data_IF_503189740109
#
_entry.id   IF_503189740109
#
_cell.length_a   1.000
_cell.length_b   1.000
_cell.length_c   1.000
_cell.angle_alpha   90.00
_cell.angle_beta   90.00
_cell.angle_gamma   90.00
#
_symmetry.space_group_name_H-M   'P 1'
#
loop_
_entity.id
_entity.type
_entity.pdbx_description
1 polymer ?
#
# COMPACT_ATOMS: atom_id res chain seq x y z
N UNK A 1 7.50 -20.39 -0.76
CA UNK A 1 6.08 -21.79 -0.88
C UNK A 1 6.31 -21.56 -2.20
N UNK A 2 6.41 -22.84 -3.02
CA UNK A 2 6.01 -22.74 -4.54
C UNK A 2 4.65 -23.51 -4.89
N UNK A 3 3.97 -22.71 -5.36
CA UNK A 3 2.49 -23.36 -5.70
C UNK A 3 2.41 -23.48 -7.26
N UNK A 4 2.24 -24.95 -7.97
CA UNK A 4 1.95 -25.17 -9.18
C UNK A 4 0.18 -24.77 -9.11
N UNK A 5 0.17 -24.51 -10.54
CA UNK A 5 -1.58 -23.82 -10.89
C UNK A 5 -1.98 -23.45 -12.27
N UNK A 6 -2.22 -24.73 -12.86
CA UNK A 6 -2.56 -25.14 -14.27
C UNK A 6 -1.37 -24.24 -15.47
N UNK A 7 -0.29 -24.17 -15.33
CA UNK A 7 0.90 -23.87 -15.60
C UNK A 7 1.54 -22.66 -15.30
N UNK A 8 0.87 -21.91 -14.38
CA UNK A 8 1.87 -20.69 -13.81
C UNK A 8 2.31 -21.71 -12.14
N UNK A 9 3.49 -20.94 -11.92
CA UNK A 9 4.22 -21.15 -10.80
C UNK A 9 4.16 -19.71 -10.00
N UNK A 10 3.79 -20.07 -8.79
CA UNK A 10 3.62 -18.93 -7.71
C UNK A 10 4.49 -19.60 -6.72
N UNK A 11 5.51 -18.45 -6.36
CA UNK A 11 6.69 -18.33 -5.35
C UNK A 11 6.61 -17.69 -4.56
N UNK A 12 5.86 -17.58 -3.09
CA UNK A 12 5.94 -16.74 -2.15
C UNK A 12 6.73 -16.60 -1.25
N UNK A 13 7.25 -15.79 -1.14
CA UNK A 13 8.60 -15.51 0.20
C UNK A 13 8.23 -14.44 1.32
N UNK A 14 8.29 -14.65 2.25
CA UNK A 14 7.58 -13.88 3.59
C UNK A 14 9.20 -12.89 4.01
N UNK A 15 9.40 -12.11 3.90
CA UNK A 15 10.25 -11.40 4.20
C UNK A 15 9.95 -10.48 5.32
N UNK A 16 11.02 -10.58 6.65
CA UNK A 16 11.16 -9.60 7.52
C UNK A 16 11.75 -8.48 6.97
N UNK A 17 11.16 -7.29 6.94
CA UNK A 17 11.63 -6.00 6.86
C UNK A 17 12.42 -5.46 7.62
N UNK A 18 11.95 -5.60 8.88
CA UNK A 18 13.12 -5.39 10.63
C UNK A 18 14.25 -6.33 10.34
N UNK A 19 14.90 -6.72 9.53
CA UNK A 19 16.35 -7.85 9.77
C UNK A 19 16.89 -7.16 8.45
N UNK A 20 16.07 -7.23 7.24
CA UNK A 20 16.64 -6.95 6.00
C UNK A 20 17.66 -5.33 6.03
N UNK A 21 18.40 -5.76 5.23
CA UNK A 21 19.32 -4.44 4.87
C UNK A 21 18.15 -3.31 4.28
N UNK A 22 18.79 -1.78 4.47
CA UNK A 22 17.82 -0.97 3.50
C UNK A 22 17.83 -1.31 2.48
N UNK A 23 19.82 -1.65 1.68
CA UNK A 23 19.95 -1.91 0.39
C UNK A 23 19.26 -3.56 -0.27
N UNK A 24 18.76 -4.04 0.36
CA UNK A 24 18.01 -5.38 0.05
C UNK A 24 16.52 -4.90 -0.40
N UNK A 25 16.13 -3.83 0.46
CA UNK A 25 14.72 -3.82 0.63
C UNK A 25 14.23 -2.80 -0.88
N UNK A 26 15.46 -1.65 -1.10
CA UNK A 26 15.43 -0.67 -2.18
C UNK A 26 15.72 -1.61 -3.07
N UNK A 27 16.75 -3.37 -3.61
CA UNK A 27 16.78 -3.62 -4.17
C UNK A 27 15.33 -4.52 -4.93
N UNK A 28 14.59 -4.94 -3.73
CA UNK A 28 13.51 -5.40 -3.75
C UNK A 28 11.84 -4.51 -5.00
N UNK A 29 12.24 -3.48 -3.66
CA UNK A 29 11.31 -2.36 -4.81
C UNK A 29 11.14 -2.10 -6.11
N UNK A 30 13.03 -2.05 -6.14
CA UNK A 30 12.94 -1.42 -7.40
C UNK A 30 13.11 -2.16 -8.83
N UNK A 31 13.20 -3.39 -8.17
CA UNK A 31 12.29 -4.57 -9.16
C UNK A 31 11.37 -5.10 -9.48
N UNK A 32 10.08 -4.64 -8.48
CA UNK A 32 8.95 -5.09 -8.34
C UNK A 32 7.87 -4.21 -9.33
N UNK A 33 7.13 -5.21 -10.16
CA UNK A 33 6.10 -4.63 -11.24
C UNK A 33 5.13 -4.07 -10.63
N UNK A 34 4.73 -4.36 -9.06
CA UNK A 34 3.50 -4.44 -8.83
C UNK A 34 3.69 -4.27 -7.16
N UNK A 35 3.11 -3.53 -6.65
CA UNK A 35 2.94 -3.41 -5.18
C UNK A 35 1.18 -3.06 -4.93
N UNK A 36 1.19 -4.34 -3.94
CA UNK A 36 0.10 -4.05 -3.27
C UNK A 36 -0.27 -4.08 -1.89
N UNK A 37 -0.60 -3.13 -1.16
CA UNK A 37 -0.56 -2.83 0.12
C UNK A 37 -1.91 -1.91 0.79
N UNK A 38 -2.17 -2.47 1.74
CA UNK A 38 -3.06 -1.22 2.70
C UNK A 38 -2.75 0.16 2.61
N UNK A 39 -3.71 0.64 3.32
CA UNK A 39 -3.13 2.16 3.26
C UNK A 39 -2.27 2.10 4.66
N UNK A 40 -1.59 2.79 4.39
CA UNK A 40 -0.34 3.07 5.09
C UNK A 40 0.44 3.65 4.63
N UNK A 41 1.74 3.74 5.39
CA UNK A 41 3.38 4.42 5.35
C UNK A 41 4.26 3.81 4.22
N UNK A 42 4.04 2.19 4.72
CA UNK A 42 4.54 1.27 3.74
C UNK A 42 4.15 1.64 2.33
N UNK A 43 3.64 2.43 1.67
CA UNK A 43 3.34 2.97 -0.08
C UNK A 43 4.11 3.83 0.20
N UNK A 44 4.44 4.82 1.03
CA UNK A 44 5.76 5.44 0.81
C UNK A 44 7.04 4.59 -0.23
N UNK A 45 6.98 3.37 -0.10
CA UNK A 45 7.69 3.20 -1.08
C UNK A 45 7.82 3.04 -2.00
N UNK A 46 6.60 3.34 -2.70
CA UNK A 46 6.37 3.56 -4.05
C UNK A 46 7.21 4.19 -4.60
N UNK A 47 7.78 5.05 -4.04
CA UNK A 47 8.88 6.21 -4.23
C UNK A 47 10.56 5.14 -5.09
N UNK A 48 10.41 3.94 -4.66
CA UNK A 48 11.51 2.86 -5.20
C UNK A 48 11.43 1.93 -6.00
N UNK A 49 9.29 1.63 -6.39
CA UNK A 49 9.58 1.09 -7.59
C UNK A 49 10.16 1.41 -8.99
N UNK A 50 10.27 0.28 -9.94
CA UNK A 50 10.63 0.71 -11.41
C UNK A 50 9.58 1.68 -12.13
N UNK A 51 10.05 2.34 -13.07
CA UNK A 51 9.35 2.70 -13.73
C UNK A 51 7.96 2.24 -15.13
N UNK A 52 7.06 2.52 -14.64
CA UNK A 52 5.69 1.58 -15.01
C UNK A 52 5.32 0.67 -14.45
N UNK A 53 5.55 0.32 -13.31
CA UNK A 53 5.06 -0.16 -12.23
C UNK A 53 3.49 0.35 -11.70
N UNK A 54 2.79 -0.95 -11.33
CA UNK A 54 1.83 -0.44 -10.31
C UNK A 54 1.61 -0.46 -9.42
N UNK A 55 0.38 0.37 -8.28
CA UNK A 55 0.53 0.33 -6.80
C UNK A 55 -1.11 0.13 -6.85
N UNK A 56 -1.52 -0.85 -6.01
CA UNK A 56 -2.78 -1.23 -5.61
C UNK A 56 -2.93 -0.64 -3.94
N UNK A 57 -3.72 -0.05 -3.78
CA UNK A 57 -3.76 0.53 -2.53
C UNK A 57 -4.92 0.13 -1.83
N UNK A 58 -5.09 -0.69 -0.97
CA UNK A 58 -6.54 -1.15 -0.57
C UNK A 58 -6.55 -0.67 0.34
N UNK A 59 -7.65 0.19 0.89
CA UNK A 59 -8.50 0.81 1.69
C UNK A 59 -8.78 -0.61 2.75
N UNK A 60 -8.71 -0.32 3.89
CA UNK A 60 -9.35 -0.44 5.06
C UNK A 60 -10.40 -0.16 5.94
N UNK A 61 -10.44 1.11 5.87
CA UNK A 61 -11.29 2.41 6.74
C UNK A 61 -11.61 3.31 5.31
N UNK A 62 -12.79 4.33 5.94
CA UNK A 62 -12.99 5.57 5.00
C UNK A 62 -12.17 6.45 5.31
N UNK A 63 -10.50 6.24 5.87
CA UNK A 63 -9.94 7.45 5.67
C UNK A 63 -8.86 7.64 4.37
N UNK A 64 -9.15 8.42 3.20
CA UNK A 64 -8.78 9.10 2.75
C UNK A 64 -7.76 10.08 2.61
N UNK A 65 -5.87 9.77 2.32
CA UNK A 65 -5.04 11.04 2.39
C UNK A 65 -4.94 10.61 0.91
N UNK A 66 -4.38 11.74 0.15
CA UNK A 66 -4.16 12.04 -1.31
C UNK A 66 -2.75 11.30 -1.26
N UNK A 67 -2.06 11.34 -0.27
CA UNK A 67 -0.66 11.47 -0.44
C UNK A 67 0.32 10.42 -1.42
N UNK A 68 -0.34 9.09 -1.09
CA UNK A 68 -0.08 8.24 -2.06
C UNK A 68 -0.14 8.54 -3.52
N UNK A 69 -1.45 8.69 -3.83
CA UNK A 69 -1.50 9.20 -5.05
C UNK A 69 -0.58 10.36 -5.79
N UNK A 70 -0.33 11.77 -5.18
CA UNK A 70 0.57 12.40 -5.17
C UNK A 70 2.39 11.50 -5.72
N UNK A 71 2.31 10.69 -4.86
CA UNK A 71 3.90 9.95 -5.25
C UNK A 71 3.88 9.37 -6.14
N UNK A 72 2.79 8.38 -6.78
CA UNK A 72 2.61 7.79 -7.79
C UNK A 72 2.27 8.72 -9.18
N UNK A 73 1.28 9.68 -8.96
CA UNK A 73 1.08 10.75 -10.33
C UNK A 73 2.75 11.28 -10.33
N UNK A 74 3.92 11.76 -9.43
CA UNK A 74 5.16 12.31 -9.49
C UNK A 74 6.50 11.12 -10.07
N UNK A 75 5.93 9.66 -10.06
CA UNK A 75 6.97 8.77 -10.83
C UNK A 75 6.02 7.89 -11.56
N UNK A 76 5.19 8.83 -12.19
CA UNK A 76 4.21 8.42 -13.56
C UNK A 76 4.05 6.44 -13.43
N UNK A 77 3.65 6.12 -12.12
CA UNK A 77 3.35 4.74 -11.74
C UNK A 77 1.08 4.89 -12.23
N UNK A 78 1.32 3.52 -12.48
CA UNK A 78 -0.11 2.90 -12.71
C UNK A 78 -0.82 2.77 -11.24
N UNK A 79 -1.62 3.48 -10.96
CA UNK A 79 -2.25 3.65 -9.52
C UNK A 79 -3.84 3.16 -9.62
N UNK A 80 -4.34 1.76 -8.65
CA UNK A 80 -5.28 1.84 -8.34
C UNK A 80 -5.89 1.94 -6.82
N UNK A 81 -7.10 2.69 -6.57
CA UNK A 81 -7.43 2.63 -4.85
C UNK A 81 -8.87 1.42 -5.22
N UNK A 82 -8.51 0.30 -4.87
CA UNK A 82 -9.44 -0.68 -4.07
C UNK A 82 -10.17 -0.30 -2.54
N UNK A 83 -11.06 0.45 -3.00
CA UNK A 83 -11.82 0.85 -1.82
C UNK A 83 -13.09 0.14 -2.09
N UNK A 84 -13.44 -0.84 -0.93
CA UNK A 84 -14.81 -1.42 -0.36
C UNK A 84 -14.67 -2.93 -1.71
N UNK A 85 -13.85 -3.90 -1.23
CA UNK A 85 -13.64 -4.98 -1.89
C UNK A 85 -14.98 -5.92 -1.19
N UNK A 86 -16.01 -6.29 -1.96
CA UNK A 86 -17.24 -6.93 -2.01
C UNK A 86 -17.09 -8.21 -1.04
N UNK A 87 -16.32 -8.18 0.18
CA UNK A 87 -16.33 -8.82 1.28
C UNK A 87 -17.73 -8.66 2.32
N UNK A 88 -18.79 -8.20 1.86
CA UNK A 88 -20.31 -8.23 2.42
C UNK A 88 -20.13 -9.35 3.10
N UNK A 89 -20.11 -10.33 3.26
CA UNK A 89 -20.46 -12.02 3.56
C UNK A 89 -19.42 -12.86 4.39
N UNK A 90 -18.29 -12.19 4.41
CA UNK A 90 -17.19 -13.39 5.28
C UNK A 90 -16.43 -12.88 6.46
N UNK A 91 -16.58 -12.12 6.51
CA UNK A 91 -15.88 -10.78 7.91
C UNK A 91 -17.36 -10.15 8.64
N UNK A 92 -18.01 -10.33 9.09
CA UNK A 92 -18.46 -9.87 10.79
C UNK A 92 -17.95 -10.21 11.61
N UNK A 93 -16.51 -9.70 11.45
CA UNK A 93 -15.33 -9.41 12.61
C UNK A 93 -15.32 -7.99 12.55
N UNK A 94 -16.24 -7.12 13.11
CA UNK A 94 -15.97 -5.97 13.66
C UNK A 94 -14.45 -5.91 13.57
N UNK A 95 -14.19 -4.77 12.44
CA UNK A 95 -13.33 -3.98 12.58
C UNK A 95 -14.14 -2.81 12.80
N UNK A 96 -14.23 -2.60 14.10
CA UNK A 96 -14.48 -0.87 14.42
C UNK A 96 -13.31 -0.05 14.47
N UNK A 97 -13.60 0.74 13.49
CA UNK A 97 -12.58 1.64 12.93
C UNK A 97 -12.33 2.75 13.80
N UNK A 98 -12.22 2.46 15.24
CA UNK A 98 -12.38 3.16 16.26
C UNK A 98 -11.15 4.10 16.53
N UNK A 99 -10.83 5.27 16.22
CA UNK A 99 -10.21 6.32 16.63
C UNK A 99 -8.92 6.14 17.28
N UNK A 100 -7.72 6.27 16.03
CA UNK A 100 -6.24 6.58 16.54
C UNK A 100 -5.65 6.89 15.35
N UNK A 101 -6.26 8.20 15.04
CA UNK A 101 -5.79 9.28 15.20
C UNK A 101 -5.96 10.48 15.06
N UNK A 102 -6.23 11.78 16.06
CA UNK A 102 -6.49 13.31 15.75
C UNK A 102 -7.69 13.58 15.62
N UNK A 103 -8.21 14.34 16.71
CA UNK A 103 -9.38 15.15 16.80
C UNK A 103 -8.46 16.86 16.50
N UNK A 104 -8.03 16.95 16.20
CA UNK A 104 -8.10 18.08 15.45
C UNK A 104 -6.59 18.42 14.83
N UNK A 105 -7.21 18.31 13.40
CA UNK A 105 -6.55 19.76 12.52
C UNK A 105 -7.69 19.70 11.14
N UNK A 106 -8.90 20.62 12.21
CA UNK A 106 -9.92 21.78 11.43
C UNK A 106 -9.01 22.96 12.17
N UNK A 107 -8.65 23.85 11.06
CA UNK A 107 -7.47 24.55 12.08
C UNK A 107 -6.75 25.34 10.95
N UNK A 108 -7.01 26.69 10.38
CA UNK A 108 -6.18 27.37 9.42
C UNK A 108 -4.84 27.55 10.10
N UNK A 109 -4.23 27.13 9.05
CA UNK A 109 -2.52 27.64 9.80
C UNK A 109 -2.22 29.17 8.25
N UNK A 110 -2.55 29.86 9.10
CA UNK A 110 -1.95 31.42 8.96
C UNK A 110 -0.73 31.39 8.59
N UNK A 111 0.12 31.95 8.32
CA UNK A 111 1.35 32.40 7.46
C UNK A 111 1.61 33.78 8.02
N UNK A 112 2.17 33.83 9.43
CA UNK A 112 2.80 34.74 10.12
C UNK A 112 4.32 35.33 9.72
#
# INVERSE_FOLDING_TARGET
>A
QHLDMNGWSLDIKVLNQTTMKLADQLDMYSTTDMLISAHGAVLTNAMFLRDGAALIEVFNCRHGSGTYRVIVESRHLFYIAARESGAREYLTAKIDCQASDNPGIDGDVKYS
#
